data_IF_782893314498
#
_entry.id   IF_782893314498
#
_cell.length_a   1.000
_cell.length_b   1.000
_cell.length_c   1.000
_cell.angle_alpha   90.00
_cell.angle_beta   90.00
_cell.angle_gamma   90.00
#
_symmetry.space_group_name_H-M   'P 1'
#
loop_
_entity.id
_entity.type
_entity.pdbx_description
1 polymer ?
#
# COMPACT_ATOMS: atom_id res chain seq x y z
N UNK A 1 6.83 -10.63 -5.50
CA UNK A 1 7.26 -9.47 -6.09
C UNK A 1 5.87 -8.98 -6.98
N UNK A 2 5.73 -9.75 -7.61
CA UNK A 2 4.48 -9.23 -8.91
C UNK A 2 3.63 -8.61 -8.55
N UNK A 3 2.60 -9.18 -7.37
CA UNK A 3 2.06 -8.55 -6.29
C UNK A 3 1.68 -7.55 -5.72
N UNK A 4 2.81 -7.15 -5.34
CA UNK A 4 3.37 -5.80 -4.71
C UNK A 4 3.88 -4.77 -5.61
N UNK A 5 4.12 -4.87 -6.61
CA UNK A 5 4.40 -3.59 -7.68
C UNK A 5 3.06 -3.76 -7.89
N UNK A 6 1.99 -4.48 -8.58
CA UNK A 6 0.67 -4.02 -9.29
C UNK A 6 -0.20 -3.61 -8.30
N UNK A 7 -0.39 -3.33 -6.74
CA UNK A 7 -0.43 -2.71 -5.61
C UNK A 7 -0.02 -1.42 -5.52
N UNK A 8 1.13 -1.06 -5.88
CA UNK A 8 2.01 0.44 -5.58
C UNK A 8 1.33 0.96 -7.01
N UNK A 9 1.10 0.23 -8.44
CA UNK A 9 0.95 1.06 -9.94
C UNK A 9 -0.98 1.15 -9.18
N UNK A 10 -2.08 0.79 -8.67
CA UNK A 10 -3.21 0.64 -8.52
C UNK A 10 -3.35 2.03 -7.69
N UNK A 11 -2.05 2.14 -6.83
CA UNK A 11 -2.48 2.96 -5.54
C UNK A 11 -2.05 4.25 -6.18
N UNK A 12 -1.18 4.15 -6.83
CA UNK A 12 -0.56 5.61 -7.69
C UNK A 12 -1.42 6.11 -8.66
N UNK A 13 -1.97 5.06 -9.24
CA UNK A 13 -3.16 5.27 -10.37
C UNK A 13 -4.39 5.43 -9.66
N UNK A 14 -4.78 5.33 -8.85
CA UNK A 14 -6.15 5.72 -8.28
C UNK A 14 -5.63 7.03 -7.58
N UNK A 15 -4.77 7.54 -6.92
CA UNK A 15 -4.29 8.28 -6.21
C UNK A 15 -4.23 9.72 -7.34
N UNK A 16 -3.55 9.54 -8.20
CA UNK A 16 -3.37 10.35 -9.67
C UNK A 16 -4.79 10.68 -10.18
N UNK A 17 -5.61 9.34 -10.91
CA UNK A 17 -6.75 9.88 -11.01
C UNK A 17 -8.01 10.64 -10.06
N UNK A 18 -7.66 10.38 -8.77
CA UNK A 18 -8.65 11.10 -7.66
C UNK A 18 -8.34 13.06 -7.94
N UNK A 19 -7.20 12.93 -7.63
CA UNK A 19 -6.04 14.41 -8.36
C UNK A 19 -6.69 15.04 -9.28
N UNK A 20 -6.81 14.31 -10.29
CA UNK A 20 -7.29 14.86 -11.61
C UNK A 20 -8.69 15.58 -11.69
N UNK A 21 -9.02 14.69 -10.94
CA UNK A 21 -10.72 14.39 -10.30
C UNK A 21 -11.07 15.59 -9.64
N UNK A 22 -10.19 16.39 -8.60
CA UNK A 22 -10.36 16.85 -7.76
C UNK A 22 -10.11 18.68 -8.33
N UNK A 23 -9.01 18.47 -9.45
CA UNK A 23 -8.64 19.56 -10.04
C UNK A 23 -9.60 20.23 -10.83
N UNK A 24 -10.35 19.29 -11.46
CA UNK A 24 -11.81 19.54 -12.50
C UNK A 24 -13.00 19.95 -11.53
N UNK A 25 -13.09 18.96 -10.92
CA UNK A 25 -14.20 19.26 -9.79
C UNK A 25 -14.11 20.18 -8.18
N UNK A 26 -13.02 20.75 -8.09
CA UNK A 26 -12.44 21.23 -6.88
C UNK A 26 -13.09 20.96 -5.44
N UNK A 27 -14.00 19.99 -5.77
CA UNK A 27 -14.70 19.26 -4.18
C UNK A 27 -14.13 18.58 -3.45
N UNK A 28 -13.79 18.92 -2.18
CA UNK A 28 -12.76 18.37 -1.18
C UNK A 28 -13.03 17.25 -0.50
N UNK A 29 -14.47 16.54 -1.27
CA UNK A 29 -14.67 14.89 -0.95
C UNK A 29 -13.25 14.16 -1.62
N UNK A 30 -12.91 14.54 -2.96
CA UNK A 30 -11.62 13.36 -3.21
C UNK A 30 -10.70 13.63 -2.70
N UNK A 31 -10.06 14.72 -1.95
CA UNK A 31 -8.91 14.92 -0.76
C UNK A 31 -9.12 13.89 -0.18
N UNK A 32 -10.93 13.91 0.60
CA UNK A 32 -10.64 12.74 1.74
C UNK A 32 -10.24 11.22 0.97
N UNK A 33 -10.74 10.80 -0.35
CA UNK A 33 -10.91 9.86 -0.47
C UNK A 33 -9.05 9.42 -1.17
N UNK A 34 -8.32 10.86 -1.47
CA UNK A 34 -6.60 10.27 -1.71
C UNK A 34 -6.65 10.02 0.07
N UNK A 35 -6.82 10.55 0.47
CA UNK A 35 -6.33 10.36 2.00
C UNK A 35 -6.64 9.30 2.73
N UNK A 36 -7.93 8.26 2.26
CA UNK A 36 -8.38 7.08 2.74
C UNK A 36 -7.36 5.77 2.04
N UNK A 37 -6.84 6.21 0.74
CA UNK A 37 -6.21 5.45 -0.27
C UNK A 37 -5.05 5.14 0.19
N UNK A 38 -4.48 6.46 0.58
CA UNK A 38 -2.74 6.58 1.20
C UNK A 38 -2.81 5.69 2.21
N UNK A 39 -4.28 6.06 3.60
CA UNK A 39 -3.89 5.43 4.80
C UNK A 39 -3.97 3.90 4.33
N UNK A 40 -5.04 3.49 3.52
CA UNK A 40 -4.91 2.14 2.85
C UNK A 40 -3.37 1.55 2.41
N UNK A 41 -2.67 2.22 1.66
CA UNK A 41 -1.70 2.25 1.02
C UNK A 41 -0.57 1.50 2.22
N UNK A 42 -0.32 2.63 2.70
CA UNK A 42 0.54 2.70 4.17
C UNK A 42 0.33 1.52 4.98
N UNK A 43 -1.16 1.47 5.47
CA UNK A 43 -1.45 -0.14 6.16
C UNK A 43 -0.87 -1.40 5.35
N UNK A 44 -1.10 -1.39 4.31
CA UNK A 44 -0.64 -2.63 3.70
C UNK A 44 1.27 -2.91 3.41
N UNK A 45 1.60 -1.62 2.96
CA UNK A 45 3.52 -1.52 3.24
C UNK A 45 3.63 -2.09 4.41
N UNK A 46 3.30 -1.37 5.77
CA UNK A 46 3.44 -1.71 6.75
C UNK A 46 3.49 -3.11 7.61
N UNK A 47 2.45 -3.79 7.26
CA UNK A 47 2.17 -5.37 6.93
C UNK A 47 3.23 -5.99 6.40
N UNK A 48 3.37 -5.62 5.24
CA UNK A 48 4.13 -6.51 4.21
C UNK A 48 5.58 -6.05 4.59
N UNK A 49 6.21 -5.07 5.30
CA UNK A 49 7.19 -5.29 6.24
C UNK A 49 7.78 -5.83 7.43
N UNK A 50 6.63 -5.61 7.63
CA UNK A 50 6.25 -6.64 9.49
C UNK A 50 6.18 -8.25 9.00
N UNK A 51 5.90 -8.01 7.73
CA UNK A 51 5.86 -10.17 7.29
C UNK A 51 7.11 -10.09 6.47
N UNK A 52 7.96 -9.65 5.70
CA UNK A 52 9.56 -9.58 5.89
C UNK A 52 10.24 -9.50 7.11
N UNK A 53 9.97 -8.76 8.38
CA UNK A 53 11.16 -8.68 9.05
C UNK A 53 10.74 -9.86 10.40
N UNK A 54 9.35 -11.04 9.88
CA UNK A 54 8.79 -11.92 10.80
C UNK A 54 9.51 -13.08 10.50
N UNK A 55 9.47 -13.12 9.03
CA UNK A 55 10.17 -13.97 8.19
C UNK A 55 11.57 -14.09 8.16
N UNK A 56 12.28 -12.77 8.78
CA UNK A 56 13.99 -12.71 8.68
C UNK A 56 14.06 -13.35 9.73
N UNK A 57 13.77 -13.28 10.97
CA UNK A 57 13.84 -13.57 12.30
C UNK A 57 13.44 -15.03 12.60
N UNK A 58 12.06 -15.21 12.05
CA UNK A 58 11.50 -16.87 12.16
C UNK A 58 12.29 -17.83 11.55
N UNK A 59 12.29 -17.13 10.15
CA UNK A 59 13.00 -18.20 9.15
C UNK A 59 14.43 -19.21 9.65
N UNK A 60 15.34 -18.62 10.55
CA UNK A 60 16.52 -18.93 10.84
C UNK A 60 15.57 -20.07 12.30
N UNK A 61 14.95 -19.45 13.03
CA UNK A 61 14.35 -20.43 14.10
C UNK A 61 13.73 -21.70 13.63
N UNK A 62 12.78 -21.73 12.44
CA UNK A 62 12.01 -22.71 11.68
C UNK A 62 12.84 -23.63 11.06
N UNK A 63 14.13 -22.84 10.29
CA UNK A 63 14.55 -23.89 9.30
C UNK A 63 15.67 -25.25 10.20
N UNK A 64 15.45 -25.46 11.36
CA UNK A 64 16.33 -26.56 11.81
C UNK A 64 14.70 -27.80 12.74
N UNK A 65 13.51 -26.99 12.11
CA UNK A 65 12.42 -27.55 12.39
C UNK A 65 11.49 -28.47 11.34
N UNK A 66 11.77 -28.25 10.41
CA UNK A 66 11.51 -28.41 8.83
C UNK A 66 12.36 -29.45 7.74
#
# INVERSE_FOLDING_TARGET
MVIVRLLLFLSLATIGVALVLYLFKRDRRYLVFVGKVGKFALIVLVAVLLFFAAERILAPVLAPLL
#
